data_IF_090665354029
#
_entry.id   IF_090665354029
#
_cell.length_a   1.000
_cell.length_b   1.000
_cell.length_c   1.000
_cell.angle_alpha   90.00
_cell.angle_beta   90.00
_cell.angle_gamma   90.00
#
_symmetry.space_group_name_H-M   'P 1'
#
loop_
_entity.id
_entity.type
_entity.pdbx_description
1 polymer ?
#
# COMPACT_ATOMS: atom_id res chain seq x y z
N UNK A 1 -4.91 -19.11 19.38
CA UNK A 1 -6.10 -18.64 18.58
C UNK A 1 -6.50 -17.48 18.83
N UNK A 2 -5.92 -16.75 18.38
CA UNK A 2 -5.75 -15.45 18.51
C UNK A 2 -7.23 -14.28 18.03
N UNK A 3 -8.18 -14.17 18.56
CA UNK A 3 -9.66 -13.37 18.31
C UNK A 3 -9.31 -12.31 17.60
N UNK A 4 -9.81 -12.70 16.60
CA UNK A 4 -9.61 -11.30 15.58
C UNK A 4 -11.00 -10.81 15.58
N UNK A 5 -10.95 -9.74 15.85
CA UNK A 5 -12.77 -9.38 16.79
C UNK A 5 -13.24 -8.40 15.07
N UNK A 6 -14.05 -9.73 15.01
CA UNK A 6 -15.46 -9.32 13.73
C UNK A 6 -15.74 -7.96 13.63
N UNK A 7 -15.41 -7.02 13.13
CA UNK A 7 -15.87 -5.28 12.84
C UNK A 7 -17.92 -6.01 12.67
N UNK A 8 -18.85 -6.00 13.56
CA UNK A 8 -20.35 -6.08 12.99
C UNK A 8 -20.42 -4.72 12.72
N UNK A 9 -20.60 -4.22 11.68
CA UNK A 9 -21.70 -3.08 10.84
C UNK A 9 -22.84 -4.20 10.98
N UNK A 10 -23.52 -3.56 11.98
CA UNK A 10 -24.64 -3.88 11.85
C UNK A 10 -25.51 -2.35 11.36
N UNK A 11 -25.74 -1.93 10.28
CA UNK A 11 -26.75 -1.14 9.35
C UNK A 11 -27.75 -1.90 9.13
N UNK A 12 -27.21 -3.00 7.84
CA UNK A 12 -28.33 -3.88 7.16
C UNK A 12 -29.20 -4.95 7.70
N UNK A 13 -30.32 -5.48 7.51
CA UNK A 13 -30.48 -7.08 7.97
C UNK A 13 -30.05 -7.93 6.92
N UNK A 14 -29.34 -7.70 5.96
CA UNK A 14 -28.60 -8.71 5.08
C UNK A 14 -26.98 -8.74 5.11
N UNK A 15 -26.66 -9.73 5.31
CA UNK A 15 -25.29 -9.73 5.19
C UNK A 15 -24.47 -9.70 3.81
N UNK A 16 -22.94 -9.53 4.28
CA UNK A 16 -22.07 -9.30 2.97
C UNK A 16 -22.37 -10.19 2.18
N UNK A 17 -22.49 -11.49 2.58
CA UNK A 17 -22.78 -12.99 2.08
C UNK A 17 -24.19 -12.78 0.57
N UNK A 18 -25.18 -12.40 1.63
CA UNK A 18 -26.62 -12.76 1.10
C UNK A 18 -26.32 -11.18 -0.24
N UNK A 19 -26.00 -10.67 -0.01
CA UNK A 19 -25.64 -9.36 -0.78
C UNK A 19 -24.89 -9.58 -2.09
N UNK A 20 -23.71 -10.00 -1.56
CA UNK A 20 -22.81 -9.75 -2.47
C UNK A 20 -22.32 -11.23 -3.72
N UNK A 21 -23.05 -12.55 -3.01
CA UNK A 21 -22.30 -13.83 -3.00
C UNK A 21 -23.18 -14.92 -3.42
N UNK A 22 -24.56 -14.72 -2.48
CA UNK A 22 -25.23 -15.75 -2.88
C UNK A 22 -26.12 -15.61 -4.09
N UNK A 23 -26.03 -14.38 -4.70
CA UNK A 23 -27.07 -14.53 -6.20
C UNK A 23 -26.11 -15.29 -7.10
N UNK A 24 -24.81 -15.58 -6.90
CA UNK A 24 -23.61 -15.88 -8.03
C UNK A 24 -23.73 -17.18 -7.53
N UNK A 25 -23.82 -17.80 -6.39
CA UNK A 25 -23.85 -19.32 -5.90
C UNK A 25 -24.63 -20.23 -7.16
N UNK A 26 -25.73 -20.13 -7.60
CA UNK A 26 -26.20 -21.25 -8.63
C UNK A 26 -25.34 -20.84 -9.72
N UNK A 27 -24.50 -20.33 -10.18
CA UNK A 27 -23.50 -20.71 -11.09
C UNK A 27 -22.25 -21.46 -10.81
N UNK A 28 -21.99 -21.07 -9.70
CA UNK A 28 -20.79 -21.80 -9.30
C UNK A 28 -20.69 -22.96 -8.35
N UNK A 29 -21.88 -23.78 -8.74
CA UNK A 29 -22.02 -24.85 -9.10
C UNK A 29 -20.46 -26.04 -9.03
N UNK A 30 -19.56 -27.00 -8.71
CA UNK A 30 -18.42 -27.60 -8.56
C UNK A 30 -17.12 -26.55 -9.14
N UNK A 31 -17.20 -25.60 -9.19
CA UNK A 31 -16.17 -24.57 -8.98
C UNK A 31 -15.81 -24.61 -7.74
N UNK A 32 -13.95 -24.14 -7.88
CA UNK A 32 -13.60 -24.72 -6.60
C UNK A 32 -12.36 -23.10 -6.55
N UNK A 33 -12.05 -22.64 -8.18
CA UNK A 33 -11.01 -21.91 -8.31
C UNK A 33 -11.67 -20.78 -9.19
N UNK A 34 -11.97 -19.03 -8.26
CA UNK A 34 -12.62 -18.29 -8.74
C UNK A 34 -12.12 -17.24 -9.23
N UNK A 35 -11.46 -16.69 -10.18
CA UNK A 35 -10.71 -15.83 -10.46
C UNK A 35 -11.83 -14.28 -10.48
N UNK A 36 -11.22 -13.09 -10.19
CA UNK A 36 -12.36 -12.07 -9.88
C UNK A 36 -11.15 -10.92 -10.53
N UNK A 37 -12.05 -9.82 -10.66
CA UNK A 37 -11.03 -8.52 -10.35
C UNK A 37 -12.52 -7.18 -10.22
N UNK A 38 -11.94 -6.89 -9.13
CA UNK A 38 -12.97 -5.62 -8.21
C UNK A 38 -12.88 -4.65 -8.94
N UNK A 39 -14.29 -4.10 -8.47
CA UNK A 39 -14.29 -2.36 -9.01
C UNK A 39 -14.92 -1.58 -8.03
N UNK A 40 -15.09 -0.29 -7.89
CA UNK A 40 -15.55 1.30 -6.84
C UNK A 40 -15.09 -0.07 -5.68
N UNK A 41 -16.30 0.18 -5.04
CA UNK A 41 -16.09 -0.27 -3.49
C UNK A 41 -15.79 -1.61 -3.03
N UNK A 42 -15.90 -2.24 -3.89
CA UNK A 42 -15.44 -4.21 -4.10
C UNK A 42 -13.58 -4.18 -3.64
N UNK A 43 -13.25 -3.01 -3.75
CA UNK A 43 -11.36 -3.38 -3.75
C UNK A 43 -11.56 -2.98 -2.05
N UNK A 44 -12.49 -2.70 -0.77
CA UNK A 44 -12.38 -1.92 0.09
C UNK A 44 -12.81 -4.09 0.89
N UNK A 45 -13.48 -4.46 0.41
CA UNK A 45 -13.61 -5.89 0.99
C UNK A 45 -12.87 -6.96 0.71
N UNK A 46 -12.85 -7.17 1.94
CA UNK A 46 -11.68 -9.04 1.54
C UNK A 46 -12.94 -9.79 1.10
N UNK A 47 -12.98 -10.21 0.14
CA UNK A 47 -13.99 -11.26 -0.25
C UNK A 47 -13.56 -13.30 0.32
N UNK A 48 -12.68 -13.15 0.74
CA UNK A 48 -11.93 -14.43 1.39
C UNK A 48 -12.50 -14.58 2.98
N UNK A 49 -12.11 -13.67 3.70
CA UNK A 49 -12.80 -12.99 5.15
C UNK A 49 -14.70 -12.86 5.09
N UNK A 50 -15.17 -13.41 4.08
CA UNK A 50 -16.81 -12.58 3.91
C UNK A 50 -17.33 -14.52 4.96
N UNK A 51 -17.84 -14.27 5.79
CA UNK A 51 -18.46 -15.55 6.50
C UNK A 51 -19.47 -16.28 5.48
N UNK A 52 -19.90 -17.17 5.61
CA UNK A 52 -21.11 -17.91 4.72
C UNK A 52 -22.26 -18.36 5.98
N UNK A 53 -20.96 -18.80 7.15
CA UNK A 53 -22.07 -19.16 8.02
C UNK A 53 -21.32 -18.71 9.51
N UNK A 54 -21.66 -19.30 10.56
CA UNK A 54 -20.97 -19.03 12.19
C UNK A 54 -19.74 -19.34 12.32
N UNK A 55 -18.81 -20.65 10.97
CA UNK A 55 -17.78 -21.25 11.36
C UNK A 55 -17.24 -21.45 10.40
N UNK A 56 -17.62 -20.80 9.18
CA UNK A 56 -17.03 -20.85 7.82
C UNK A 56 -16.95 -19.53 7.10
N UNK A 57 -15.89 -19.28 6.51
CA UNK A 57 -15.93 -18.26 5.24
C UNK A 57 -15.28 -18.39 3.53
N UNK A 58 -15.66 -17.86 2.68
CA UNK A 58 -15.67 -17.99 1.22
C UNK A 58 -14.59 -18.58 1.04
N UNK A 59 -13.14 -18.42 2.17
CA UNK A 59 -11.82 -19.10 1.81
C UNK A 59 -11.99 -20.34 1.88
N UNK A 60 -13.16 -21.10 2.65
CA UNK A 60 -13.06 -22.18 3.03
C UNK A 60 -13.71 -22.93 2.16
N UNK A 61 -14.56 -22.13 1.32
CA UNK A 61 -15.19 -23.06 0.02
C UNK A 61 -14.40 -22.54 -1.18
N UNK A 62 -13.58 -21.96 -1.76
CA UNK A 62 -13.53 -21.34 -2.77
C UNK A 62 -12.18 -21.41 -3.00
N UNK A 63 -11.36 -21.32 -3.51
CA UNK A 63 -9.83 -20.72 -3.96
C UNK A 63 -10.26 -18.86 -4.51
N UNK A 64 -9.78 -18.02 -4.54
CA UNK A 64 -10.55 -16.85 -4.52
C UNK A 64 -8.54 -16.08 -4.93
N UNK A 65 -9.30 -15.72 -6.05
CA UNK A 65 -7.66 -14.74 -6.96
C UNK A 65 -8.14 -13.85 -7.24
N UNK A 66 -7.68 -12.55 -6.74
CA UNK A 66 -8.13 -11.47 -7.35
C UNK A 66 -6.44 -11.03 -8.23
N UNK A 67 -7.38 -11.01 -9.41
CA UNK A 67 -6.84 -10.17 -10.41
C UNK A 67 -6.85 -8.50 -10.19
N UNK A 68 -5.85 -7.62 -11.17
CA UNK A 68 -5.81 -6.41 -11.39
C UNK A 68 -6.86 -5.93 -12.23
N UNK A 69 -7.13 -7.30 -13.40
CA UNK A 69 -7.93 -7.13 -14.24
C UNK A 69 -8.00 -8.66 -15.01
N UNK A 70 -9.19 -9.19 -15.02
CA UNK A 70 -9.39 -10.65 -16.03
C UNK A 70 -8.51 -10.26 -17.20
N UNK A 71 -8.33 -9.42 -18.16
CA UNK A 71 -7.28 -9.71 -18.77
C UNK A 71 -6.21 -10.23 -18.52
N UNK A 72 -5.91 -10.50 -17.62
CA UNK A 72 -4.11 -11.32 -17.03
C UNK A 72 -4.63 -12.61 -17.67
N UNK A 73 -5.84 -13.19 -17.47
CA UNK A 73 -6.11 -14.37 -17.77
C UNK A 73 -5.39 -14.65 -19.42
N UNK A 74 -5.67 -14.29 -20.31
CA UNK A 74 -5.49 -14.28 -21.71
C UNK A 74 -3.80 -13.74 -22.00
N UNK A 75 -3.20 -12.92 -21.31
CA UNK A 75 -2.39 -12.29 -21.54
C UNK A 75 -0.52 -13.40 -20.94
N UNK A 76 -0.23 -13.90 -21.54
CA UNK A 76 0.99 -14.94 -21.22
C UNK A 76 1.71 -13.97 -20.39
N UNK A 77 2.17 -14.46 -19.31
CA UNK A 77 2.86 -13.87 -18.55
C UNK A 77 4.06 -13.64 -19.12
N UNK A 78 4.46 -12.69 -19.59
CA UNK A 78 6.08 -12.82 -19.76
C UNK A 78 6.78 -13.68 -18.53
N UNK A 79 7.71 -14.71 -19.19
CA UNK A 79 9.04 -15.13 -18.93
C UNK A 79 10.37 -14.38 -18.14
N UNK A 80 9.81 -14.03 -16.83
CA UNK A 80 10.61 -13.23 -15.69
C UNK A 80 11.61 -14.44 -15.56
N UNK A 81 12.79 -14.08 -15.12
CA UNK A 81 13.78 -14.79 -15.01
C UNK A 81 13.65 -14.36 -13.28
N UNK A 82 12.81 -15.24 -12.78
CA UNK A 82 12.54 -14.37 -11.10
C UNK A 82 13.87 -15.20 -10.80
N UNK A 83 14.71 -14.35 -9.92
CA UNK A 83 15.62 -14.78 -8.39
C UNK A 83 14.90 -15.48 -7.43
N UNK A 84 15.80 -15.85 -6.52
CA UNK A 84 15.81 -16.44 -5.03
C UNK A 84 15.60 -15.43 -4.10
N UNK A 85 15.47 -14.05 -4.27
CA UNK A 85 15.79 -13.12 -3.33
C UNK A 85 14.16 -12.57 -2.71
N UNK A 86 13.88 -11.90 -2.03
CA UNK A 86 13.24 -11.23 -1.11
C UNK A 86 13.66 -10.04 -0.68
N UNK A 87 12.98 -8.83 -0.77
CA UNK A 87 13.16 -8.05 -0.55
C UNK A 87 12.24 -7.12 0.75
N UNK A 88 12.58 -6.78 1.65
CA UNK A 88 11.78 -6.39 2.52
C UNK A 88 11.39 -4.91 3.28
N UNK A 89 10.66 -4.16 3.73
CA UNK A 89 10.77 -3.52 3.88
C UNK A 89 10.02 -3.13 5.11
N UNK A 90 10.18 -2.26 6.54
CA UNK A 90 9.55 -2.31 7.36
C UNK A 90 10.22 -1.58 8.67
N UNK A 91 9.83 -1.27 9.96
CA UNK A 91 10.24 -0.67 11.15
C UNK A 91 10.63 0.61 10.17
N UNK A 92 10.10 1.66 9.36
CA UNK A 92 10.67 2.90 8.71
C UNK A 92 10.14 4.06 9.46
N UNK A 93 11.53 4.77 9.29
CA UNK A 93 11.53 6.18 10.17
C UNK A 93 10.92 7.23 9.15
N UNK A 94 9.59 7.91 9.77
CA UNK A 94 8.78 8.56 8.87
C UNK A 94 9.25 10.21 9.01
N UNK A 95 10.05 10.30 9.92
CA UNK A 95 10.47 11.65 9.77
C UNK A 95 11.74 12.01 8.99
N UNK A 96 11.96 13.09 8.84
CA UNK A 96 12.79 13.83 7.97
C UNK A 96 14.54 13.41 8.61
N UNK A 97 15.78 12.70 8.34
CA UNK A 97 17.03 12.29 8.90
C UNK A 97 17.40 13.44 9.42
N UNK A 98 17.48 14.10 10.39
CA UNK A 98 18.51 15.41 10.94
C UNK A 98 19.78 15.45 10.75
N UNK A 99 20.38 14.26 10.47
CA UNK A 99 21.78 13.92 10.44
C UNK A 99 22.20 14.40 9.04
N UNK A 100 21.36 14.43 8.12
CA UNK A 100 21.50 14.91 6.63
C UNK A 100 21.23 16.82 6.72
N UNK A 101 20.97 17.43 7.32
CA UNK A 101 20.74 18.82 7.19
C UNK A 101 22.17 19.28 7.67
N UNK A 102 23.08 18.81 7.93
CA UNK A 102 24.62 19.47 8.28
C UNK A 102 25.05 19.51 6.99
N UNK A 103 24.89 18.57 5.72
CA UNK A 103 25.84 18.73 4.76
C UNK A 103 25.55 19.38 3.78
N UNK A 104 26.18 20.84 3.59
CA UNK A 104 25.75 21.83 2.81
C UNK A 104 25.19 21.56 0.90
N UNK A 105 24.47 22.41 0.82
CA UNK A 105 23.95 22.28 -0.41
C UNK A 105 25.05 22.61 -2.01
N UNK A 106 25.73 21.50 -2.26
CA UNK A 106 26.13 21.81 -3.62
C UNK A 106 25.25 21.22 -4.59
N UNK A 107 24.75 22.74 -5.11
CA UNK A 107 24.07 22.86 -6.21
C UNK A 107 24.02 21.79 -7.13
N UNK A 108 22.91 21.86 -7.41
CA UNK A 108 21.93 21.09 -8.29
C UNK A 108 20.26 21.46 -8.47
N UNK A 109 20.08 23.42 -8.97
CA UNK A 109 18.85 23.44 -9.27
C UNK A 109 18.43 22.64 -10.63
N UNK A 110 17.45 21.51 -10.70
CA UNK A 110 16.35 21.67 -11.65
C UNK A 110 14.79 21.56 -10.92
N UNK A 111 14.53 22.66 -11.55
CA UNK A 111 13.27 23.41 -11.05
C UNK A 111 12.18 22.07 -11.65
N UNK A 112 11.57 21.43 -10.60
CA UNK A 112 9.91 20.70 -10.66
C UNK A 112 9.69 22.13 -10.24
N UNK A 113 8.27 22.32 -10.69
CA UNK A 113 7.16 23.35 -10.63
C UNK A 113 6.97 23.32 -8.77
N UNK A 114 7.14 24.49 -8.31
CA UNK A 114 6.59 24.17 -6.09
C UNK A 114 5.28 23.52 -6.17
N UNK A 115 5.64 22.56 -6.03
CA UNK A 115 4.41 21.95 -5.36
C UNK A 115 4.19 22.23 -3.91
N UNK A 116 3.06 23.26 -3.87
CA UNK A 116 2.94 23.73 -2.30
C UNK A 116 1.83 22.74 -2.10
N UNK A 117 2.50 22.22 -1.27
CA UNK A 117 1.44 20.96 -0.16
C UNK A 117 0.83 21.59 0.69
N UNK A 118 -0.60 22.06 0.78
CA UNK A 118 -1.43 22.57 1.48
C UNK A 118 -1.16 21.75 2.77
N UNK A 119 -1.95 22.33 3.99
CA UNK A 119 -1.77 22.14 5.73
C UNK A 119 -2.41 20.88 5.12
N UNK A 120 -2.25 20.22 6.24
CA UNK A 120 -3.07 18.10 5.81
C UNK A 120 -3.53 18.84 7.18
N UNK A 121 -4.50 18.18 7.04
CA UNK A 121 -6.29 18.25 7.83
C UNK A 121 -5.72 17.62 9.33
N UNK A 122 -5.27 18.05 10.29
CA UNK A 122 -4.98 17.17 11.32
C UNK A 122 -6.48 16.43 11.78
N UNK A 123 -7.27 16.20 11.34
CA UNK A 123 -8.28 15.39 11.29
C UNK A 123 -8.30 13.68 11.08
N UNK A 124 -7.43 13.76 9.84
CA UNK A 124 -6.91 12.34 8.96
C UNK A 124 -5.56 12.26 10.27
N UNK A 125 -5.76 11.46 11.09
CA UNK A 125 -4.97 10.88 12.36
C UNK A 125 -3.90 11.51 12.67
N UNK A 126 -3.78 12.66 13.04
CA UNK A 126 -2.96 13.46 13.59
C UNK A 126 -1.71 14.11 13.33
N UNK A 127 -1.68 14.29 12.11
CA UNK A 127 -1.34 15.23 11.32
C UNK A 127 0.16 14.39 11.06
N UNK A 128 0.91 14.10 11.49
CA UNK A 128 2.45 12.93 11.03
C UNK A 128 1.48 11.50 10.97
N UNK A 129 2.97 10.75 10.34
CA UNK A 129 2.72 9.37 10.52
C UNK A 129 3.57 8.74 11.59
N UNK A 130 3.74 8.01 12.91
CA UNK A 130 4.06 7.54 13.51
C UNK A 130 4.96 6.23 13.09
N UNK A 131 5.75 6.22 13.98
CA UNK A 131 6.39 4.76 13.82
C UNK A 131 5.91 3.38 14.28
N UNK A 132 5.95 2.27 13.08
CA UNK A 132 4.70 1.35 13.53
C UNK A 132 5.62 0.22 14.01
N UNK A 133 5.86 -0.12 15.50
CA UNK A 133 7.16 -1.33 15.86
C UNK A 133 6.80 -2.62 15.68
N UNK A 134 5.93 -2.70 15.50
CA UNK A 134 4.72 -4.05 14.86
C UNK A 134 5.69 -4.21 13.05
N UNK A 135 6.02 -3.43 12.45
CA UNK A 135 6.40 -3.48 11.38
C UNK A 135 7.72 -4.02 11.52
N UNK A 136 8.90 -3.70 12.26
CA UNK A 136 10.10 -3.81 12.23
C UNK A 136 10.29 -5.48 12.96
N UNK A 137 9.07 -5.71 13.86
CA UNK A 137 8.99 -7.32 14.29
C UNK A 137 9.11 -8.07 13.08
N UNK A 138 7.65 -7.67 12.20
CA UNK A 138 7.40 -8.50 11.30
C UNK A 138 8.27 -8.60 10.33
N UNK A 139 9.21 -7.97 9.67
CA UNK A 139 10.00 -8.06 8.83
C UNK A 139 11.49 -8.96 9.24
N UNK A 140 11.72 -9.13 10.67
CA UNK A 140 12.50 -9.61 11.03
C UNK A 140 12.11 -11.22 11.03
N UNK A 141 10.84 -11.25 11.85
CA UNK A 141 10.15 -12.38 11.60
C UNK A 141 10.52 -13.63 10.19
N UNK A 142 9.82 -12.75 8.98
CA UNK A 142 9.92 -12.66 7.94
C UNK A 142 10.81 -13.10 7.19
N UNK A 143 12.48 -12.22 7.57
CA UNK A 143 13.37 -12.43 7.07
C UNK A 143 14.36 -13.78 8.06
N UNK A 144 13.81 -14.42 9.20
CA UNK A 144 13.92 -15.43 9.83
C UNK A 144 13.72 -16.86 8.84
N UNK A 145 12.44 -16.50 8.85
CA UNK A 145 11.52 -17.79 7.93
C UNK A 145 12.28 -18.09 6.29
N UNK A 146 12.33 -17.18 6.18
CA UNK A 146 12.06 -16.91 4.49
C UNK A 146 13.94 -17.29 4.55
N UNK A 147 15.71 -16.88 4.97
CA UNK A 147 16.63 -17.31 5.15
C UNK A 147 17.02 -19.00 5.44
N UNK A 148 15.78 -19.64 6.49
CA UNK A 148 15.98 -21.03 6.56
C UNK A 148 15.34 -21.52 5.71
N UNK A 149 14.73 -20.99 4.74
CA UNK A 149 14.55 -21.60 3.39
C UNK A 149 15.38 -21.73 2.17
N UNK A 150 16.55 -20.93 2.32
CA UNK A 150 17.20 -20.69 1.66
C UNK A 150 17.19 -19.45 0.55
N UNK A 151 16.20 -18.61 0.58
CA UNK A 151 16.01 -17.43 0.41
C UNK A 151 17.25 -16.22 0.71
N UNK A 152 17.59 -15.61 -0.53
CA UNK A 152 18.42 -14.66 -0.04
C UNK A 152 17.77 -13.33 0.10
N UNK A 153 17.83 -12.39 1.44
CA UNK A 153 17.08 -11.71 1.82
C UNK A 153 17.67 -10.38 1.94
N UNK A 154 16.95 -9.47 1.39
CA UNK A 154 17.41 -7.65 1.87
C UNK A 154 16.53 -7.38 2.41
N UNK A 155 16.70 -6.55 4.16
CA UNK A 155 15.53 -6.13 4.66
C UNK A 155 16.24 -4.54 4.65
N UNK A 156 15.02 -3.50 4.86
CA UNK A 156 15.36 -2.16 4.16
C UNK A 156 14.53 -1.38 5.86
N UNK A 157 15.34 -0.60 6.29
CA UNK A 157 14.99 -0.36 7.53
C UNK A 157 15.05 0.82 7.65
N UNK A 158 14.25 1.84 9.11
CA UNK A 158 14.71 3.04 9.27
C UNK A 158 14.71 3.99 8.00
N UNK A 159 15.95 4.32 7.93
CA UNK A 159 16.01 5.51 6.62
C UNK A 159 16.55 5.01 5.37
N UNK A 160 17.01 3.74 5.09
CA UNK A 160 17.13 2.70 4.26
C UNK A 160 16.13 2.67 3.56
N UNK A 161 15.25 2.27 4.24
CA UNK A 161 13.29 2.17 3.41
C UNK A 161 12.80 3.02 3.00
N UNK A 162 13.68 4.09 1.86
CA UNK A 162 13.41 5.02 1.17
C UNK A 162 12.23 4.55 -0.19
N UNK A 163 11.71 6.16 -0.35
CA UNK A 163 11.36 5.72 -2.20
C UNK A 163 12.54 5.49 -3.12
N UNK A 164 14.23 6.19 -2.93
CA UNK A 164 14.40 6.05 -3.99
C UNK A 164 14.94 4.63 -4.18
N UNK A 165 15.01 3.59 -2.88
CA UNK A 165 15.30 2.48 -2.36
C UNK A 165 14.50 1.48 -3.36
N UNK A 166 13.32 1.91 -3.19
CA UNK A 166 12.21 0.39 -3.66
C UNK A 166 12.53 1.24 -5.53
N UNK A 167 12.71 2.67 -5.82
CA UNK A 167 12.92 2.63 -7.56
C UNK A 167 13.75 2.46 -7.92
N UNK A 168 15.15 2.28 -7.26
CA UNK A 168 16.24 1.68 -7.63
C UNK A 168 16.22 0.14 -7.91
N UNK A 169 15.19 -0.70 -7.71
CA UNK A 169 15.46 -1.96 -7.53
C UNK A 169 15.76 -2.62 -9.07
N UNK A 170 14.78 -1.36 -9.99
CA UNK A 170 14.53 -1.71 -11.30
C UNK A 170 15.65 -1.49 -11.99
N UNK A 171 16.31 -0.19 -11.60
CA UNK A 171 17.28 0.87 -12.32
C UNK A 171 18.82 0.09 -12.73
N UNK A 172 19.12 -0.45 -11.10
CA UNK A 172 20.67 -0.92 -11.04
C UNK A 172 20.71 -2.30 -11.69
N UNK A 173 19.69 -2.61 -12.58
CA UNK A 173 20.29 -4.15 -13.56
C UNK A 173 19.74 -5.22 -12.77
N UNK A 174 19.15 -5.04 -11.15
CA UNK A 174 18.46 -5.88 -10.11
C UNK A 174 17.71 -6.65 -11.03
N UNK A 175 17.90 -7.92 -10.95
CA UNK A 175 16.27 -8.80 -11.09
C UNK A 175 15.46 -8.68 -10.35
N UNK A 176 13.83 -8.18 -10.86
CA UNK A 176 13.12 -7.97 -10.09
C UNK A 176 13.38 -9.20 -8.28
N UNK A 177 13.19 -9.04 -7.40
CA UNK A 177 13.00 -9.90 -6.36
C UNK A 177 11.73 -10.89 -6.46
N UNK A 178 11.73 -12.02 -5.94
CA UNK A 178 10.56 -12.88 -5.92
C UNK A 178 9.49 -12.61 -5.29
N UNK A 179 9.89 -11.90 -4.30
CA UNK A 179 9.42 -11.21 -2.95
C UNK A 179 9.71 -10.18 -2.64
N UNK A 180 8.63 -9.20 -2.91
CA UNK A 180 8.74 -7.90 -2.37
C UNK A 180 7.31 -7.78 -1.10
N UNK A 181 8.12 -7.18 0.27
CA UNK A 181 7.38 -7.36 1.25
C UNK A 181 7.27 -6.16 1.71
N UNK A 182 6.37 -4.90 1.77
CA UNK A 182 6.35 -3.38 2.23
C UNK A 182 5.57 -3.32 3.50
N UNK A 183 6.18 -3.39 5.05
CA UNK A 183 5.00 -2.89 5.72
C UNK A 183 5.16 -1.71 6.17
N UNK A 184 4.40 -0.61 5.76
CA UNK A 184 4.11 1.10 6.50
C UNK A 184 3.16 1.42 6.35
N UNK A 185 2.59 2.56 6.63
CA UNK A 185 1.57 3.10 6.35
C UNK A 185 1.00 3.84 4.48
N UNK A 186 -0.40 3.27 4.61
CA UNK A 186 -0.72 3.49 3.24
C UNK A 186 -2.06 4.77 3.81
N UNK A 187 -2.27 5.58 2.81
CA UNK A 187 -3.33 6.28 2.15
C UNK A 187 -3.94 6.33 1.60
N UNK A 188 -5.52 6.73 1.20
CA UNK A 188 -6.75 6.39 0.26
C UNK A 188 -7.34 7.67 0.33
N UNK A 189 -7.31 8.43 -0.47
CA UNK A 189 -8.53 9.51 -0.67
C UNK A 189 -9.82 8.87 -1.52
N UNK A 190 -10.57 9.02 -1.17
CA UNK A 190 -11.86 8.49 -2.04
C UNK A 190 -11.80 9.34 -3.08
N UNK A 191 -12.93 9.74 -4.43
CA UNK A 191 -13.49 10.18 -5.25
C UNK A 191 -13.98 11.72 -4.96
N UNK A 192 -13.68 12.44 -5.32
CA UNK A 192 -14.17 13.78 -4.72
C UNK A 192 -15.76 13.68 -5.95
N UNK A 193 -16.60 13.94 -4.58
CA UNK A 193 -17.97 14.06 -5.52
C UNK A 193 -18.64 14.98 -5.94
N UNK A 194 -18.07 16.11 -5.28
CA UNK A 194 -18.43 17.60 -5.37
C UNK A 194 -17.10 18.27 -6.60
N UNK A 195 -17.64 18.91 -7.22
CA UNK A 195 -16.22 19.88 -8.53
C UNK A 195 -16.57 21.44 -7.49
N UNK A 196 -17.41 21.51 -7.02
CA UNK A 196 -18.29 23.02 -6.60
C UNK A 196 -17.89 23.20 -4.62
N UNK A 197 -17.11 22.41 -4.37
CA UNK A 197 -16.25 22.70 -3.08
C UNK A 197 -15.33 23.42 -3.29
N UNK A 198 -15.84 24.93 -2.57
CA UNK A 198 -14.45 25.90 -2.51
C UNK A 198 -13.37 24.85 -1.89
N UNK A 199 -12.53 24.99 -2.35
CA UNK A 199 -11.11 24.30 -1.94
C UNK A 199 -10.58 25.68 -1.31
N UNK A 200 -10.58 24.72 0.12
CA UNK A 200 -10.19 25.63 1.39
C UNK A 200 -8.45 25.47 0.72
N UNK A 201 -7.92 26.21 0.61
CA UNK A 201 -6.20 26.66 0.25
C UNK A 201 -5.50 25.51 1.75
N UNK A 202 -6.41 24.70 2.62
CA UNK A 202 -5.42 24.25 3.78
C UNK A 202 -5.43 22.35 3.28
N UNK A 203 -6.09 21.82 1.85
CA UNK A 203 -6.24 20.77 1.85
C UNK A 203 -5.05 20.09 1.08
N UNK A 204 -4.53 18.28 1.41
CA UNK A 204 -3.37 18.41 1.10
C UNK A 204 -3.80 18.32 -0.89
N UNK A 205 -2.75 18.41 -1.66
CA UNK A 205 -2.80 18.19 -2.84
C UNK A 205 -3.17 16.87 -3.52
N UNK A 206 -2.87 15.54 -2.37
CA UNK A 206 -3.34 14.27 -2.55
C UNK A 206 -4.58 14.22 -2.43
N UNK A 207 -5.13 14.67 -1.49
CA UNK A 207 -6.82 14.36 -1.65
C UNK A 207 -7.61 15.37 -2.61
N UNK A 208 -7.14 16.26 -3.11
CA UNK A 208 -7.93 17.13 -3.90
C UNK A 208 -7.63 16.53 -5.58
N UNK A 209 -6.30 15.78 -6.12
CA UNK A 209 -6.10 15.31 -7.04
C UNK A 209 -7.23 14.89 -7.90
N UNK A 210 -7.36 15.14 -8.99
CA UNK A 210 -8.04 14.73 -10.28
C UNK A 210 -7.92 13.36 -10.29
N UNK A 211 -5.72 13.00 -10.31
CA UNK A 211 -5.89 11.95 -11.00
C UNK A 211 -5.72 10.97 -9.88
N UNK A 212 -6.38 9.57 -10.06
CA UNK A 212 -6.51 8.58 -8.98
C UNK A 212 -5.34 7.76 -8.27
N UNK A 213 -4.36 8.10 -8.75
CA UNK A 213 -3.21 7.45 -8.31
C UNK A 213 -2.29 8.39 -7.41
N UNK A 214 -2.67 9.77 -7.58
CA UNK A 214 -2.12 10.46 -6.31
C UNK A 214 -3.20 10.77 -5.67
N UNK A 215 -4.03 10.06 -5.19
CA UNK A 215 -5.18 9.67 -3.93
C UNK A 215 -4.66 8.62 -2.88
N UNK A 216 -3.92 7.60 -3.46
CA UNK A 216 -3.38 6.45 -2.88
C UNK A 216 -1.69 6.45 -2.71
N UNK A 217 -1.53 6.20 -1.87
CA UNK A 217 -0.21 5.98 -1.68
C UNK A 217 0.51 5.08 -0.36
N UNK A 218 2.04 4.98 -0.40
CA UNK A 218 2.43 4.11 0.46
C UNK A 218 3.43 4.99 1.05
N UNK A 219 3.72 5.40 2.58
CA UNK A 219 4.86 6.66 3.47
C UNK A 219 5.44 5.75 3.31
N UNK A 220 7.13 5.81 2.61
CA UNK A 220 8.58 5.58 3.19
C UNK A 220 9.16 6.75 3.85
N UNK A 221 10.35 6.41 4.19
CA UNK A 221 11.59 7.07 4.88
C UNK A 221 11.68 8.57 4.03
N UNK A 222 11.46 9.48 5.91
CA UNK A 222 10.97 10.57 5.40
C UNK A 222 10.17 11.70 4.85
N UNK A 223 8.80 10.71 4.21
CA UNK A 223 7.36 11.26 3.71
C UNK A 223 6.94 12.27 4.57
N UNK A 224 7.01 11.97 6.22
CA UNK A 224 6.39 13.32 7.30
C UNK A 224 6.45 14.54 6.46
N UNK A 225 7.82 15.05 5.31
CA UNK A 225 8.10 16.16 5.68
C UNK A 225 6.91 16.57 4.40
N UNK A 226 7.32 15.79 3.31
CA UNK A 226 6.44 16.26 2.50
C UNK A 226 4.90 16.31 2.45
N UNK A 227 4.29 15.20 3.51
CA UNK A 227 2.74 15.41 3.75
C UNK A 227 2.89 16.62 4.65
N UNK A 228 3.78 17.47 5.26
CA UNK A 228 3.37 18.34 5.93
C UNK A 228 3.80 20.07 5.09
N UNK A 229 3.96 19.27 3.74
CA UNK A 229 4.24 20.25 2.57
C UNK A 229 5.81 20.84 3.29
N UNK A 230 6.83 20.45 3.41
CA UNK A 230 8.27 20.87 3.78
C UNK A 230 8.93 20.61 2.40
N UNK A 231 9.63 21.14 2.01
CA UNK A 231 10.81 20.69 1.48
C UNK A 231 11.25 19.89 1.65
N UNK A 232 11.66 18.92 0.12
CA UNK A 232 12.52 17.60 0.59
C UNK A 232 13.80 18.15 0.51
N UNK A 233 14.91 17.58 0.40
CA UNK A 233 16.44 17.76 0.39
C UNK A 233 16.62 17.78 -0.60
N UNK A 234 17.22 18.76 -1.22
CA UNK A 234 17.63 18.43 -2.64
C UNK A 234 18.02 16.94 -3.22
N UNK A 235 17.96 16.67 -4.20
CA UNK A 235 18.13 15.22 -5.04
C UNK A 235 17.48 14.00 -4.45
N UNK A 236 16.72 14.44 -3.37
CA UNK A 236 15.89 12.93 -3.10
C UNK A 236 14.16 12.90 -3.58
N UNK A 237 14.00 11.96 -3.33
CA UNK A 237 12.32 11.37 -3.39
C UNK A 237 11.64 11.86 -1.97
N UNK A 238 10.11 12.19 -2.18
CA UNK A 238 9.63 12.82 -1.07
C UNK A 238 9.14 12.14 -0.29
N UNK A 239 9.75 10.45 -0.59
CA UNK A 239 9.06 9.72 0.35
C UNK A 239 7.43 9.20 0.36
N UNK A 240 6.70 9.55 -0.50
CA UNK A 240 5.68 9.11 -0.33
C UNK A 240 5.29 8.34 -1.98
N UNK A 241 5.30 7.19 -1.86
CA UNK A 241 5.03 6.60 -3.50
C UNK A 241 3.93 6.84 -3.91
N UNK A 242 3.41 6.83 -4.99
CA UNK A 242 2.33 7.28 -5.83
C UNK A 242 2.03 6.55 -7.00
#
# INVERSE_FOLDING_TARGET
IADRGAVQIQTSKQSLYELLWKPLEQHLQEIKTIYFSPSGLLHRINLDAIAVSETETLADRYKLIELNSTRQLVIPAPIIKVNNDALLYGGIQFEQDSSIRNMEPLLASRSRGEISFGIVDSTLRGGSWNFLPGTEREVNSIEQVLKNSGTHVTTMKGYEASEESLKNIVTNNLTSPRILHIATHGYFFPDSKDKNETLSNSEPVFKISEHPMLRSGLIMAGGNAAWHGKQTLDGREDGILT
#
